data_IF_808886237082
#
_entry.id   IF_808886237082
#
_cell.length_a   1.000
_cell.length_b   1.000
_cell.length_c   1.000
_cell.angle_alpha   90.00
_cell.angle_beta   90.00
_cell.angle_gamma   90.00
#
_symmetry.space_group_name_H-M   'P 1'
#
loop_
_entity.id
_entity.type
_entity.pdbx_description
1 polymer ?
#
# COMPACT_ATOMS: atom_id res chain seq x y z
N UNK A 1 9.68 -14.15 -15.12
CA UNK A 1 8.87 -14.59 -15.72
C UNK A 1 7.39 -13.70 -15.26
N UNK A 2 6.40 -13.03 -16.17
CA UNK A 2 5.26 -11.85 -15.89
C UNK A 2 4.36 -13.06 -15.73
N UNK A 3 3.78 -12.12 -14.61
CA UNK A 3 1.83 -12.35 -14.68
C UNK A 3 0.97 -11.52 -14.66
N UNK A 4 -0.08 -12.40 -14.98
CA UNK A 4 -1.61 -10.99 -15.66
C UNK A 4 -1.85 -11.05 -14.24
N UNK A 5 -2.01 -9.35 -14.30
CA UNK A 5 -2.68 -8.56 -13.19
C UNK A 5 -4.56 -8.56 -13.58
N UNK A 6 -4.45 -10.13 -12.82
CA UNK A 6 -6.19 -10.44 -13.65
C UNK A 6 -6.39 -10.12 -14.72
N UNK A 7 -7.45 -9.60 -15.30
CA UNK A 7 -8.16 -9.43 -16.45
C UNK A 7 -7.77 -8.14 -17.12
N UNK A 8 -7.09 -6.91 -16.31
CA UNK A 8 -6.41 -5.78 -16.73
C UNK A 8 -5.53 -6.07 -18.16
N UNK A 9 -5.29 -7.06 -18.67
CA UNK A 9 -4.66 -6.67 -19.72
C UNK A 9 -2.98 -6.99 -19.32
N UNK A 10 -2.99 -6.04 -17.91
CA UNK A 10 -1.05 -5.44 -18.00
C UNK A 10 -0.89 -7.47 -17.81
N UNK A 11 0.97 -7.47 -17.68
CA UNK A 11 1.47 -8.25 -17.49
C UNK A 11 2.44 -7.67 -15.69
N UNK A 12 2.62 -8.13 -14.71
CA UNK A 12 3.73 -7.70 -13.84
C UNK A 12 4.54 -8.38 -13.29
N UNK A 13 6.02 -7.96 -13.05
CA UNK A 13 6.84 -9.49 -12.33
C UNK A 13 5.55 -9.78 -10.99
N UNK A 14 6.80 -10.56 -10.51
CA UNK A 14 6.11 -11.16 -9.24
C UNK A 14 6.47 -10.81 -7.94
N UNK A 15 7.45 -9.68 -8.08
CA UNK A 15 7.74 -8.54 -6.77
C UNK A 15 7.21 -7.33 -7.41
N UNK A 16 6.80 -6.56 -6.39
CA UNK A 16 6.32 -4.92 -7.14
C UNK A 16 6.63 -4.36 -5.43
N UNK A 17 7.69 -3.34 -6.07
CA UNK A 17 8.55 -2.26 -5.01
C UNK A 17 7.11 -1.62 -4.48
N UNK A 18 7.23 -1.65 -2.89
CA UNK A 18 7.00 -1.22 -1.61
C UNK A 18 7.27 0.17 -1.23
N UNK A 19 7.57 1.78 -1.90
CA UNK A 19 8.01 3.29 -1.86
C UNK A 19 7.94 3.77 -0.52
N UNK A 20 7.02 3.12 1.03
CA UNK A 20 6.74 3.73 1.77
C UNK A 20 7.95 4.60 2.40
N UNK A 21 8.83 3.66 2.57
CA UNK A 21 10.29 4.25 2.93
C UNK A 21 10.84 5.76 2.30
N UNK A 22 10.64 6.11 0.92
CA UNK A 22 10.64 7.32 0.38
C UNK A 22 10.09 8.37 1.15
N UNK A 23 8.88 8.12 1.77
CA UNK A 23 8.03 8.98 2.79
C UNK A 23 8.45 9.03 4.15
N UNK A 24 9.75 8.62 4.58
CA UNK A 24 9.94 8.24 6.13
C UNK A 24 9.50 7.94 6.68
N UNK A 25 8.78 7.04 6.68
CA UNK A 25 8.17 5.89 7.71
C UNK A 25 9.07 5.18 8.67
N UNK A 26 8.80 5.80 9.91
CA UNK A 26 9.74 4.95 11.21
C UNK A 26 10.70 5.88 11.23
N UNK A 27 11.48 6.59 9.93
CA UNK A 27 12.92 7.43 10.56
C UNK A 27 13.32 8.01 9.12
N UNK A 28 13.95 9.13 9.36
CA UNK A 28 14.39 10.06 7.95
C UNK A 28 15.20 8.84 7.29
N UNK A 29 15.11 8.93 5.97
CA UNK A 29 16.22 8.66 4.94
C UNK A 29 16.87 8.99 4.21
N UNK A 30 18.19 9.27 3.92
CA UNK A 30 19.12 10.51 3.63
C UNK A 30 18.65 10.33 2.11
N UNK A 31 18.87 11.08 1.22
CA UNK A 31 18.66 11.63 -0.35
C UNK A 31 19.58 10.13 -1.25
N UNK A 32 20.54 10.15 -0.54
CA UNK A 32 21.59 9.60 -1.15
C UNK A 32 20.79 8.42 -1.31
N UNK A 33 20.29 7.53 0.08
CA UNK A 33 19.86 6.55 0.34
C UNK A 33 18.87 5.91 -0.72
N UNK A 34 17.68 7.05 -0.59
CA UNK A 34 16.34 6.73 -1.49
C UNK A 34 17.11 6.72 -2.74
N UNK A 35 17.89 8.07 -3.31
CA UNK A 35 18.28 7.65 -4.64
C UNK A 35 19.08 6.24 -4.93
N UNK A 36 19.67 5.64 -4.37
CA UNK A 36 20.36 4.28 -4.12
C UNK A 36 18.88 3.04 -4.45
N UNK A 37 18.75 3.15 -3.46
CA UNK A 37 16.93 2.38 -3.26
C UNK A 37 16.36 2.30 -4.91
N UNK A 38 16.24 3.09 -5.45
CA UNK A 38 15.31 3.55 -6.57
C UNK A 38 16.36 3.02 -7.75
N UNK A 39 17.43 3.51 -7.64
CA UNK A 39 18.44 3.35 -8.80
C UNK A 39 18.68 1.83 -8.42
N UNK A 40 18.69 1.04 -7.70
CA UNK A 40 18.78 0.05 -7.67
C UNK A 40 17.42 -1.08 -8.14
N UNK A 41 16.52 -0.58 -7.60
CA UNK A 41 15.47 -1.05 -8.37
C UNK A 41 14.97 -1.51 -10.07
N UNK A 42 15.16 0.11 -10.88
CA UNK A 42 15.35 0.02 -11.79
C UNK A 42 16.88 -1.06 -12.58
N UNK A 43 17.60 -1.17 -11.56
CA UNK A 43 18.32 -2.34 -11.96
C UNK A 43 18.32 -3.54 -11.72
N UNK A 44 16.95 -3.71 -11.09
CA UNK A 44 16.69 -5.61 -11.23
C UNK A 44 16.56 -6.16 -12.18
N UNK A 45 16.31 -5.67 -13.30
CA UNK A 45 15.82 -6.64 -14.61
C UNK A 45 14.61 -6.96 -14.50
N UNK A 46 13.57 -6.72 -13.31
CA UNK A 46 12.30 -6.76 -13.50
C UNK A 46 11.88 -5.68 -14.63
N UNK A 47 10.94 -6.19 -15.96
CA UNK A 47 10.25 -4.92 -16.63
C UNK A 47 8.73 -5.41 -16.96
N UNK A 48 8.04 -4.40 -16.88
CA UNK A 48 7.70 -3.29 -16.85
C UNK A 48 8.53 -3.11 -15.27
N UNK A 49 9.29 -2.17 -14.65
CA UNK A 49 9.27 -1.78 -13.32
C UNK A 49 8.20 -1.48 -12.93
N UNK A 50 7.48 -1.99 -11.67
CA UNK A 50 6.09 -1.70 -10.97
C UNK A 50 6.56 -0.99 -9.26
N UNK A 51 5.89 0.18 -9.20
CA UNK A 51 6.17 0.83 -7.74
C UNK A 51 4.94 1.00 -7.71
N UNK A 52 4.52 0.63 -5.95
CA UNK A 52 3.60 0.86 -5.14
C UNK A 52 4.01 2.15 -4.21
N UNK A 53 3.17 3.16 -4.62
CA UNK A 53 3.30 4.18 -3.73
C UNK A 53 1.89 5.03 -2.87
N UNK A 54 1.69 5.69 -2.45
CA UNK A 54 0.30 6.50 -2.02
C UNK A 54 1.24 7.38 -1.32
N UNK A 55 -0.41 8.81 -1.58
CA UNK A 55 -0.70 10.20 -1.45
C UNK A 55 -0.02 10.47 0.36
N UNK A 56 -0.70 9.32 1.09
CA UNK A 56 -0.38 8.96 2.41
C UNK A 56 1.31 9.27 2.96
N UNK A 57 2.07 8.29 2.15
CA UNK A 57 3.19 8.05 2.20
C UNK A 57 3.86 9.60 2.45
N UNK A 58 4.52 9.87 3.96
CA UNK A 58 5.12 10.92 4.13
C UNK A 58 4.30 12.24 3.26
N UNK A 59 3.22 12.39 3.78
CA UNK A 59 2.28 13.21 2.72
C UNK A 59 2.92 13.84 1.40
N UNK A 60 2.63 13.18 0.91
CA UNK A 60 3.00 12.55 -0.80
C UNK A 60 4.67 12.88 -0.62
N UNK A 61 6.01 13.09 0.07
CA UNK A 61 6.99 12.69 -0.22
C UNK A 61 7.41 11.70 -1.00
N UNK A 62 6.93 10.37 -0.65
CA UNK A 62 6.79 9.22 -1.21
C UNK A 62 6.62 9.86 -3.13
N UNK A 63 6.07 10.57 -3.27
CA UNK A 63 5.77 10.98 -5.06
C UNK A 63 6.75 11.74 -5.84
N UNK A 64 6.87 12.54 -4.77
CA UNK A 64 8.18 13.69 -4.87
C UNK A 64 9.69 12.72 -5.22
N UNK A 65 9.71 12.09 -3.96
CA UNK A 65 10.95 11.22 -4.43
C UNK A 65 10.75 10.90 -5.69
N UNK A 66 10.11 9.32 -5.85
CA UNK A 66 9.92 9.12 -7.06
C UNK A 66 10.20 10.21 -8.01
N UNK A 67 9.42 10.87 -8.35
CA UNK A 67 9.54 12.08 -9.77
C UNK A 67 11.00 11.99 -9.73
N UNK A 68 11.33 12.49 -8.83
CA UNK A 68 12.62 13.34 -8.68
C UNK A 68 13.84 12.12 -9.14
N UNK A 69 13.78 11.13 -8.68
CA UNK A 69 14.96 10.27 -9.04
C UNK A 69 14.62 9.21 -10.08
N UNK A 70 13.34 9.14 -10.55
CA UNK A 70 13.39 8.70 -12.05
C UNK A 70 13.33 9.30 -12.95
N UNK A 71 13.10 10.89 -13.00
CA UNK A 71 13.53 11.74 -13.53
C UNK A 71 15.25 11.39 -13.96
N UNK A 72 15.72 11.72 -12.68
CA UNK A 72 16.91 12.08 -12.56
C UNK A 72 18.01 10.66 -13.42
N UNK A 73 17.27 9.56 -12.90
CA UNK A 73 17.82 8.27 -13.44
C UNK A 73 17.48 8.14 -14.87
N UNK A 74 16.33 9.00 -15.81
CA UNK A 74 16.46 8.78 -16.92
C UNK A 74 14.98 7.77 -17.25
N UNK A 75 14.26 7.19 -16.59
CA UNK A 75 13.54 6.27 -16.63
C UNK A 75 12.20 6.78 -17.10
N UNK A 76 12.10 5.76 -18.65
CA UNK A 76 11.43 5.86 -19.36
C UNK A 76 9.80 5.76 -18.90
N UNK A 77 8.97 7.13 -19.25
CA UNK A 77 7.44 6.61 -17.96
C UNK A 77 6.37 5.32 -18.96
N UNK A 78 6.41 5.06 -19.86
CA UNK A 78 5.96 3.77 -20.74
C UNK A 78 6.86 2.30 -20.37
N UNK A 79 7.98 2.70 -19.35
CA UNK A 79 8.53 0.77 -18.77
C UNK A 79 8.35 0.97 -17.31
N UNK A 80 7.48 2.08 -17.01
CA UNK A 80 7.10 2.18 -15.60
C UNK A 80 5.75 1.48 -15.44
N UNK A 81 4.87 0.91 -14.52
CA UNK A 81 3.91 1.06 -13.76
C UNK A 81 3.62 1.70 -12.35
N UNK A 82 3.28 2.66 -12.30
CA UNK A 82 3.05 2.81 -10.90
C UNK A 82 1.48 2.90 -10.39
N UNK A 83 1.61 2.60 -9.24
CA UNK A 83 0.53 2.39 -8.07
C UNK A 83 0.66 3.74 -7.33
N UNK A 84 -0.71 4.16 -7.36
CA UNK A 84 -0.59 5.50 -6.32
C UNK A 84 -2.23 5.26 -5.39
N UNK A 85 -2.37 5.17 -3.58
CA UNK A 85 -3.30 5.12 -3.32
C UNK A 85 -3.59 6.26 -2.75
N UNK A 86 -5.09 6.38 -3.14
CA UNK A 86 -5.05 7.52 -3.03
C UNK A 86 -6.43 8.50 -2.06
N UNK A 87 -7.01 9.20 -1.83
CA UNK A 87 -7.61 9.52 -0.75
C UNK A 87 -6.90 10.42 0.36
N UNK A 88 -5.76 9.99 0.74
CA UNK A 88 -5.16 11.35 0.97
C UNK A 88 -4.49 12.49 0.69
N UNK A 89 -4.35 13.56 0.88
CA UNK A 89 -4.32 14.83 0.49
C UNK A 89 -3.32 15.66 1.01
N UNK A 90 -2.29 16.15 0.59
CA UNK A 90 -0.97 16.97 1.33
C UNK A 90 -2.19 18.13 1.17
N UNK A 91 -1.29 19.23 2.68
CA UNK A 91 -1.96 20.10 3.28
C UNK A 91 -0.76 20.73 3.96
N UNK A 92 -0.31 21.63 4.42
CA UNK A 92 0.74 22.36 5.10
C UNK A 92 0.98 21.64 6.12
N UNK A 93 2.12 21.61 6.71
CA UNK A 93 2.14 21.49 8.01
C UNK A 93 2.20 22.67 8.72
N UNK A 94 0.97 22.96 9.89
CA UNK A 94 0.91 24.05 11.22
C UNK A 94 1.39 23.67 12.35
N UNK A 95 1.36 22.04 12.22
CA UNK A 95 1.82 21.74 14.21
C UNK A 95 3.11 21.16 14.00
N UNK A 96 4.14 20.94 15.09
CA UNK A 96 5.51 20.22 15.38
C UNK A 96 5.56 19.25 14.91
N UNK A 97 4.44 18.34 14.47
CA UNK A 97 4.49 17.21 13.85
C UNK A 97 3.08 17.11 12.88
N UNK A 98 3.30 15.93 11.81
CA UNK A 98 1.63 15.25 11.64
C UNK A 98 1.01 15.16 12.23
N UNK A 99 -0.26 15.69 12.01
CA UNK A 99 -1.52 15.24 12.72
C UNK A 99 -1.94 13.70 11.94
N UNK A 100 -1.82 13.22 10.75
CA UNK A 100 -2.07 12.17 10.34
C UNK A 100 -0.70 11.34 10.92
N UNK A 101 -1.46 10.17 12.04
CA UNK A 101 -0.63 8.50 12.18
C UNK A 101 0.72 9.34 12.82
N UNK A 102 0.73 9.94 13.93
CA UNK A 102 1.20 10.88 15.02
C UNK A 102 2.85 9.92 15.33
N UNK A 103 3.53 10.33 15.19
CA UNK A 103 5.29 9.68 15.56
C UNK A 103 4.94 8.88 14.44
N UNK A 104 4.38 8.34 13.47
CA UNK A 104 5.45 7.75 12.10
C UNK A 104 6.01 8.01 11.00
N UNK A 105 5.75 9.08 10.98
CA UNK A 105 6.18 10.20 10.07
C UNK A 105 8.09 11.07 10.04
N UNK A 106 8.67 10.99 9.50
CA UNK A 106 10.18 12.09 10.22
C UNK A 106 10.64 12.60 9.10
N UNK A 107 10.79 13.91 9.53
CA UNK A 107 11.68 14.97 8.71
C UNK A 107 10.85 15.31 7.80
N UNK A 108 9.26 14.98 7.75
CA UNK A 108 8.29 15.80 6.13
C UNK A 108 7.95 17.19 6.47
N UNK A 109 7.58 17.97 5.60
CA UNK A 109 7.19 19.57 5.82
C UNK A 109 6.20 19.47 5.27
N UNK A 110 5.29 18.82 5.43
CA UNK A 110 3.75 18.72 5.10
C UNK A 110 2.93 17.42 5.88
N UNK A 111 1.73 18.20 6.17
CA UNK A 111 0.51 17.59 6.81
C UNK A 111 -0.35 16.62 5.79
N UNK A 112 -0.94 15.32 5.90
CA UNK A 112 -2.05 15.03 5.23
C UNK A 112 -3.84 14.84 5.75
N UNK A 113 -4.72 15.16 4.97
CA UNK A 113 -5.98 14.77 5.26
C UNK A 113 -6.25 13.91 4.70
N UNK A 114 -7.20 13.03 5.15
CA UNK A 114 -8.11 12.20 4.06
C UNK A 114 -9.11 13.47 3.51
N UNK A 115 -9.62 12.65 2.05
CA UNK A 115 -10.63 12.88 1.46
C UNK A 115 -11.14 11.81 0.43
N UNK A 116 -12.05 11.42 1.24
CA UNK A 116 -12.76 10.16 0.47
C UNK A 116 -13.99 10.66 0.49
N UNK A 117 -14.51 10.96 -1.28
CA UNK A 117 -15.60 11.30 -1.70
C UNK A 117 -15.32 11.17 -3.00
N UNK A 118 -16.63 11.04 -4.02
CA UNK A 118 -16.44 10.70 -5.50
C UNK A 118 -15.57 12.65 -5.83
N UNK A 119 -15.63 14.02 -5.36
CA UNK A 119 -14.74 14.94 -5.33
C UNK A 119 -13.69 14.85 -5.37
N UNK A 120 -13.22 14.15 -3.88
CA UNK A 120 -12.09 14.17 -2.88
C UNK A 120 -11.31 12.92 -3.37
N UNK A 121 -11.80 12.02 -4.04
CA UNK A 121 -10.54 10.92 -4.93
C UNK A 121 -10.22 11.31 -6.02
N UNK A 122 -10.61 12.57 -6.89
CA UNK A 122 -10.62 13.04 -7.76
C UNK A 122 -9.44 13.99 -7.67
N UNK A 123 -9.54 14.92 -7.02
CA UNK A 123 -8.51 15.74 -6.27
C UNK A 123 -7.17 15.05 -5.66
N UNK A 124 -7.02 13.87 -5.21
CA UNK A 124 -6.23 13.44 -4.63
C UNK A 124 -4.98 12.58 -5.98
N UNK A 125 -6.16 12.21 -6.87
CA UNK A 125 -5.47 11.61 -8.14
C UNK A 125 -4.96 12.75 -9.02
N UNK A 126 -5.65 13.78 -8.86
CA UNK A 126 -4.64 14.96 -9.82
C UNK A 126 -3.85 15.41 -8.96
N UNK A 127 -3.21 15.65 -7.63
CA UNK A 127 -2.29 16.50 -6.86
C UNK A 127 -1.47 15.69 -6.87
N UNK A 128 -1.63 13.92 -6.92
CA UNK A 128 -0.94 13.28 -6.96
C UNK A 128 -0.17 12.92 -7.67
N UNK A 129 -0.79 13.11 -8.91
CA UNK A 129 0.04 13.00 -10.24
C UNK A 129 0.88 14.45 -10.48
N UNK A 130 0.16 15.48 -9.94
CA UNK A 130 1.08 16.69 -9.65
C UNK A 130 2.43 16.42 -9.36
N UNK A 131 2.24 15.83 -8.38
CA UNK A 131 3.38 15.21 -7.51
C UNK A 131 4.74 14.19 -8.34
N UNK A 132 4.27 13.66 -8.92
CA UNK A 132 4.62 12.73 -9.90
C UNK A 132 5.52 13.27 -10.87
N UNK A 133 5.23 14.21 -11.14
CA UNK A 133 5.85 15.37 -12.79
C UNK A 133 5.34 14.99 -13.67
N UNK A 134 6.63 14.37 -14.49
CA UNK A 134 6.58 13.69 -15.97
C UNK A 134 5.82 12.11 -15.82
N UNK A 135 5.53 11.47 -14.41
CA UNK A 135 4.75 10.25 -14.19
C UNK A 135 3.23 10.13 -13.97
N UNK A 136 3.04 9.33 -14.26
CA UNK A 136 1.29 8.78 -14.04
C UNK A 136 1.17 7.71 -13.18
N UNK A 137 0.48 8.07 -12.27
CA UNK A 137 -0.27 6.55 -11.48
C UNK A 137 -1.05 6.24 -12.69
N UNK A 138 -1.07 4.51 -13.13
CA UNK A 138 -1.81 3.63 -13.99
C UNK A 138 -2.65 2.59 -13.09
N UNK A 139 -2.39 2.19 -11.68
CA UNK A 139 -2.92 1.70 -11.11
C UNK A 139 -3.37 2.44 -9.76
N UNK A 140 -4.79 2.31 -9.79
CA UNK A 140 -5.11 3.56 -8.23
C UNK A 140 -6.00 2.40 -7.12
N UNK A 141 -6.17 3.22 -6.12
CA UNK A 141 -6.87 2.70 -5.06
C UNK A 141 -7.42 3.22 -4.29
N UNK A 142 -8.03 3.26 -3.07
CA UNK A 142 -8.70 3.70 -1.74
C UNK A 142 -7.88 3.04 -1.21
N UNK A 143 -7.03 4.67 -0.03
CA UNK A 143 -6.29 3.94 0.64
C UNK A 143 -6.71 3.74 2.18
N UNK A 144 -6.59 2.87 3.21
CA UNK A 144 -7.16 2.43 3.79
C UNK A 144 -8.53 2.86 4.23
N UNK A 145 -9.40 2.28 3.40
CA UNK A 145 -11.18 2.07 3.79
C UNK A 145 -11.32 1.50 5.07
N UNK A 146 -10.79 0.41 5.06
CA UNK A 146 -10.84 -0.36 6.68
C UNK A 146 -10.64 0.78 7.95
N UNK A 147 -9.92 1.36 7.62
CA UNK A 147 -9.33 2.66 9.31
C UNK A 147 -10.59 3.48 9.17
N UNK A 148 -11.22 4.27 7.66
CA UNK A 148 -12.14 4.98 7.36
C UNK A 148 -13.24 4.45 7.98
N UNK A 149 -13.79 3.72 8.00
CA UNK A 149 -15.01 2.48 8.14
C UNK A 149 -14.98 2.46 10.07
N UNK A 150 -13.89 1.99 10.87
CA UNK A 150 -13.52 1.46 11.94
C UNK A 150 -13.84 2.93 12.37
N UNK A 151 -13.22 4.34 12.00
CA UNK A 151 -13.01 5.51 12.50
C UNK A 151 -14.94 6.07 12.84
N UNK A 152 -15.89 5.01 12.24
CA UNK A 152 -17.25 5.59 12.20
C UNK A 152 -17.48 5.60 14.11
N UNK A 153 -18.20 6.59 14.22
CA UNK A 153 -19.30 7.31 15.61
C UNK A 153 -20.33 6.26 16.24
N UNK A 154 -20.82 5.82 14.99
CA UNK A 154 -22.25 5.45 15.01
C UNK A 154 -22.73 4.43 13.87
N UNK A 155 -23.50 4.04 13.68
CA UNK A 155 -24.19 2.99 12.64
C UNK A 155 -24.08 4.00 11.18
N UNK A 156 -25.15 5.11 11.61
CA UNK A 156 -25.19 6.05 10.67
C UNK A 156 -24.38 6.58 9.99
N UNK A 157 -22.81 7.29 10.69
CA UNK A 157 -22.19 7.73 10.39
C UNK A 157 -20.88 6.22 9.85
N UNK A 158 -21.26 5.21 9.66
CA UNK A 158 -20.56 3.76 9.40
C UNK A 158 -21.00 3.83 8.23
N UNK A 159 -22.53 3.93 8.03
CA UNK A 159 -23.65 4.22 6.24
C UNK A 159 -22.79 5.17 5.09
N UNK A 160 -22.87 6.51 6.33
CA UNK A 160 -22.06 7.35 5.35
C UNK A 160 -20.60 7.30 4.97
N UNK A 161 -20.39 6.85 5.46
CA UNK A 161 -18.57 6.40 5.10
C UNK A 161 -18.23 5.02 4.42
N UNK A 162 -19.49 4.30 4.24
CA UNK A 162 -19.66 3.16 2.89
C UNK A 162 -19.95 4.15 1.91
N UNK A 163 -20.98 4.63 1.70
CA UNK A 163 -21.19 5.43 0.86
C UNK A 163 -19.98 6.67 0.22
N UNK A 164 -19.48 7.12 0.56
CA UNK A 164 -18.34 8.25 0.12
C UNK A 164 -17.09 7.27 0.10
N UNK A 165 -16.78 6.05 0.38
CA UNK A 165 -15.79 4.85 -0.63
C UNK A 165 -16.71 4.50 -1.83
N UNK A 166 -17.94 4.35 -1.67
CA UNK A 166 -18.37 3.72 -2.88
C UNK A 166 -18.75 4.99 -4.26
N UNK A 167 -19.34 6.00 -3.26
CA UNK A 167 -18.89 7.08 -4.79
C UNK A 167 -17.36 7.57 -5.04
N UNK A 168 -16.36 7.09 -4.17
CA UNK A 168 -14.80 7.57 -4.72
C UNK A 168 -14.71 6.13 -5.87
N UNK A 169 -14.72 5.39 -5.68
CA UNK A 169 -15.07 3.99 -6.54
C UNK A 169 -15.45 4.30 -7.92
N UNK A 170 -16.83 4.47 -7.69
CA UNK A 170 -17.42 5.72 -8.55
C UNK A 170 -16.26 6.84 -9.89
N UNK A 171 -15.93 7.40 -9.25
CA UNK A 171 -14.93 8.38 -9.45
C UNK A 171 -14.09 7.66 -10.18
N UNK A 172 -12.97 6.61 -9.46
CA UNK A 172 -12.51 6.03 -10.03
C UNK A 172 -12.85 4.76 -11.13
N UNK A 173 -13.84 4.45 -11.11
CA UNK A 173 -14.72 3.83 -12.44
C UNK A 173 -14.35 4.87 -13.36
N UNK A 174 -14.82 5.81 -13.52
CA UNK A 174 -14.79 6.89 -14.67
C UNK A 174 -13.83 7.11 -15.37
N UNK A 175 -12.62 7.43 -14.19
CA UNK A 175 -11.23 7.63 -14.76
C UNK A 175 -10.91 6.14 -15.35
N UNK A 176 -11.04 4.98 -15.11
CA UNK A 176 -10.77 3.69 -15.74
C UNK A 176 -11.47 3.87 -17.02
N UNK A 177 -12.78 4.32 -16.98
CA UNK A 177 -13.82 4.28 -18.62
C UNK A 177 -13.39 5.19 -19.39
N UNK A 178 -12.62 6.22 -18.58
CA UNK A 178 -12.00 7.46 -19.54
C UNK A 178 -10.23 6.90 -20.28
N UNK A 179 -9.62 5.96 -19.96
CA UNK A 179 -9.00 5.68 -20.52
C UNK A 179 -7.08 6.41 -19.26
N UNK A 180 -7.58 7.40 -18.44
CA UNK A 180 -6.82 8.21 -17.61
C UNK A 180 -5.79 6.65 -16.10
N UNK A 181 -6.60 6.04 -16.12
CA UNK A 181 -5.93 4.82 -15.11
C UNK A 181 -5.93 3.44 -16.14
N UNK A 182 -5.27 2.86 -15.92
CA UNK A 182 -5.40 1.62 -16.28
C UNK A 182 -5.96 0.27 -15.54
N UNK A 183 -5.90 0.69 -14.08
CA UNK A 183 -6.83 -0.81 -13.31
C UNK A 183 -7.00 0.15 -12.17
N UNK A 184 -8.29 -0.08 -11.44
CA UNK A 184 -8.86 0.04 -10.43
C UNK A 184 -8.79 -1.09 -9.37
N UNK A 185 -7.87 -0.94 -7.66
CA UNK A 185 -8.22 -1.91 -6.93
C UNK A 185 -8.42 -1.33 -5.87
N UNK A 186 -8.37 -2.23 -4.95
CA UNK A 186 -8.46 -1.95 -3.44
C UNK A 186 -6.70 -2.70 -2.37
N UNK A 187 -6.73 -1.92 -1.26
CA UNK A 187 -5.82 -2.45 -0.60
C UNK A 187 -6.37 -2.18 1.12
N UNK A 188 -6.06 -3.05 1.48
CA UNK A 188 -6.81 -2.72 3.46
C UNK A 188 -5.86 -4.25 4.05
N UNK A 189 -6.26 -3.59 5.74
CA UNK A 189 -5.11 -4.57 6.57
C UNK A 189 -6.57 -5.72 6.90
N UNK A 190 -7.80 -5.38 7.13
CA UNK A 190 -8.68 -5.99 7.00
C UNK A 190 -9.44 -6.93 5.83
N UNK A 191 -9.09 -7.62 5.89
CA UNK A 191 -9.76 -8.83 4.83
C UNK A 191 -11.14 -8.91 4.35
N UNK A 192 -11.57 -8.66 5.62
CA UNK A 192 -13.46 -8.56 5.62
C UNK A 192 -13.64 -7.54 5.40
N UNK A 193 -13.21 -6.48 5.22
CA UNK A 193 -13.48 -5.37 4.78
C UNK A 193 -13.64 -4.74 2.96
N UNK A 194 -12.31 -5.82 2.87
CA UNK A 194 -12.93 -5.98 0.99
C UNK A 194 -13.17 -7.18 0.78
N UNK A 195 -13.78 -7.73 1.53
CA UNK A 195 -15.23 -8.72 1.04
C UNK A 195 -16.49 -7.86 1.20
N UNK A 196 -16.32 -7.01 2.17
CA UNK A 196 -17.40 -6.04 2.25
C UNK A 196 -17.42 -5.08 1.45
N UNK A 197 -16.86 -4.77 0.36
CA UNK A 197 -16.39 -3.76 -0.22
C UNK A 197 -17.07 -4.73 -1.86
N UNK A 198 -16.29 -5.51 -1.76
CA UNK A 198 -15.94 -6.24 -3.22
C UNK A 198 -17.51 -6.96 -3.44
N UNK A 199 -18.62 -6.32 -2.16
CA UNK A 199 -19.86 -6.58 -2.73
C UNK A 199 -20.77 -5.06 -3.22
N UNK A 200 -20.01 -4.18 -3.37
CA UNK A 200 -20.74 -2.75 -3.68
C UNK A 200 -19.75 -2.48 -4.63
N UNK A 201 -18.65 -2.53 -5.24
CA UNK A 201 -17.61 -2.59 -5.65
C UNK A 201 -17.17 -3.36 -6.71
N UNK A 202 -16.75 -2.66 -7.73
CA UNK A 202 -15.64 -3.96 -8.87
C UNK A 202 -14.28 -3.85 -8.65
N UNK A 203 -13.54 -4.77 -8.64
CA UNK A 203 -11.82 -4.33 -8.48
C UNK A 203 -11.30 -5.19 -9.57
N UNK A 204 -10.39 -4.76 -10.27
CA UNK A 204 -9.21 -5.13 -10.91
C UNK A 204 -8.26 -6.16 -10.53
N UNK A 205 -8.20 -5.97 -9.40
CA UNK A 205 -6.95 -6.39 -8.00
C UNK A 205 -7.44 -5.98 -6.87
N UNK A 206 -6.75 -6.80 -5.82
CA UNK A 206 -6.94 -6.63 -4.36
C UNK A 206 -5.87 -7.01 -3.89
N UNK A 207 -5.00 -6.14 -2.77
CA UNK A 207 -4.05 -6.06 -2.18
C UNK A 207 -4.47 -6.40 -0.52
N UNK A 208 -3.47 -7.28 0.29
CA UNK A 208 -3.74 -7.74 1.39
C UNK A 208 -2.57 -7.65 2.01
N UNK A 209 -2.70 -6.53 3.32
CA UNK A 209 -1.83 -6.23 4.13
C UNK A 209 -1.47 -7.24 5.89
N UNK A 210 -0.58 -7.75 5.93
CA UNK A 210 -0.30 -8.11 6.85
C UNK A 210 -1.52 -9.26 6.83
N UNK A 211 -2.78 -9.69 6.21
CA UNK A 211 -3.63 -10.46 6.50
C UNK A 211 -3.31 -12.31 5.68
N UNK A 212 -1.83 -12.35 4.81
CA UNK A 212 -2.12 -13.41 4.01
C UNK A 212 -0.01 -13.76 4.28
N UNK A 213 -0.10 -14.25 5.29
CA UNK A 213 1.11 -14.22 5.70
C UNK A 213 1.34 -15.63 6.02
N UNK A 214 3.11 -16.60 6.30
CA UNK A 214 3.15 -17.64 7.17
C UNK A 214 2.46 -17.60 8.86
N UNK A 215 2.28 -16.72 9.61
CA UNK A 215 1.53 -16.48 10.82
C UNK A 215 0.10 -16.44 10.51
N UNK A 216 -0.36 -16.16 9.26
CA UNK A 216 -2.14 -16.05 9.74
C UNK A 216 -2.18 -16.12 7.81
N UNK A 217 -3.55 -17.67 7.66
CA UNK A 217 -4.03 -17.66 6.48
C UNK A 217 -4.82 -18.56 6.82
N UNK A 218 -6.07 -18.12 7.33
CA UNK A 218 -7.41 -18.85 7.55
C UNK A 218 -7.94 -19.46 6.74
N UNK A 219 -8.82 -20.39 6.26
CA UNK A 219 -9.25 -21.12 5.43
C UNK A 219 -10.37 -19.69 4.88
N UNK A 220 -11.20 -19.26 5.07
CA UNK A 220 -12.34 -18.37 4.60
C UNK A 220 -11.35 -17.05 4.09
N UNK A 221 -9.85 -16.98 4.60
CA UNK A 221 -9.46 -15.35 3.33
C UNK A 221 -8.59 -16.78 2.00
N UNK A 222 -7.97 -17.82 2.34
CA UNK A 222 -7.72 -18.50 1.26
C UNK A 222 -9.01 -18.84 0.38
N UNK A 223 -10.00 -19.20 0.72
CA UNK A 223 -11.40 -18.89 -0.19
C UNK A 223 -11.56 -18.00 -0.77
N UNK A 224 -11.39 -16.63 -0.17
CA UNK A 224 -11.64 -15.75 -0.59
C UNK A 224 -10.82 -14.97 -1.69
N UNK A 225 -9.70 -15.29 -1.53
CA UNK A 225 -8.70 -15.17 -2.38
C UNK A 225 -8.77 -16.19 -4.08
N UNK A 226 -9.16 -17.14 -3.77
CA UNK A 226 -9.61 -18.41 -4.52
C UNK A 226 -10.87 -18.05 -5.63
N UNK A 227 -12.16 -17.16 -4.74
CA UNK A 227 -12.93 -16.58 -5.77
C UNK A 227 -12.57 -14.96 -6.31
N UNK A 228 -11.63 -14.55 -5.94
CA UNK A 228 -10.88 -13.46 -6.40
C UNK A 228 -10.24 -14.07 -8.05
N UNK A 229 -9.33 -14.66 -7.69
CA UNK A 229 -8.94 -15.85 -8.90
C UNK A 229 -9.75 -15.81 -10.00
N UNK A 230 -10.75 -16.84 -9.60
CA UNK A 230 -11.49 -17.31 -10.45
C UNK A 230 -12.55 -16.03 -10.95
N UNK A 231 -12.62 -15.27 -10.74
CA UNK A 231 -13.42 -14.28 -11.51
C UNK A 231 -12.17 -13.35 -12.12
N UNK A 232 -10.75 -13.52 -11.94
CA UNK A 232 -9.70 -13.09 -12.76
C UNK A 232 -9.69 -11.20 -12.02
N UNK A 233 -9.57 -11.78 -10.79
CA UNK A 233 -9.19 -10.60 -9.82
C UNK A 233 -7.61 -10.47 -9.72
N UNK A 234 -6.88 -9.79 -10.04
CA UNK A 234 -5.62 -9.79 -9.70
C UNK A 234 -5.25 -9.67 -8.14
N UNK A 235 -4.12 -9.90 -7.04
CA UNK A 235 -4.18 -10.16 -6.19
C UNK A 235 -2.30 -9.88 -6.06
N UNK A 236 -2.60 -8.84 -4.74
CA UNK A 236 -0.95 -8.57 -4.52
C UNK A 236 -1.02 -8.76 -2.70
N UNK A 237 0.31 -9.24 -2.72
CA UNK A 237 0.14 -9.32 -0.93
C UNK A 237 1.32 -8.92 -0.75
N UNK A 238 0.84 -7.96 0.43
CA UNK A 238 1.86 -6.90 1.07
C UNK A 238 2.03 -6.86 2.32
N UNK A 239 3.25 -6.57 2.93
CA UNK A 239 3.63 -6.54 4.25
C UNK A 239 3.47 -7.76 5.27
N UNK A 240 4.39 -8.93 4.34
CA UNK A 240 4.46 -10.56 4.26
C UNK A 240 5.60 -10.37 5.87
N UNK A 241 5.98 -9.40 6.02
CA UNK A 241 7.06 -9.49 7.40
C UNK A 241 6.59 -9.14 8.53
N UNK A 242 4.79 -8.14 8.53
CA UNK A 242 4.61 -8.00 9.50
C UNK A 242 5.32 -6.51 10.06
N UNK A 243 5.62 -5.22 9.45
CA UNK A 243 6.69 -4.16 9.81
C UNK A 243 7.73 -4.88 10.26
N UNK A 244 8.27 -5.58 9.49
CA UNK A 244 9.66 -6.05 9.58
C UNK A 244 9.73 -7.26 10.89
N UNK A 245 8.59 -7.39 12.01
CA UNK A 245 8.53 -8.38 12.76
C UNK A 245 9.56 -10.16 12.45
N UNK A 246 8.69 -10.46 11.22
CA UNK A 246 9.45 -12.07 10.88
C UNK A 246 10.86 -11.38 10.55
N UNK A 247 11.68 -10.58 10.69
CA UNK A 247 12.87 -10.34 10.11
C UNK A 247 13.99 -10.07 11.43
N UNK A 248 12.90 -10.04 12.61
CA UNK A 248 13.74 -9.70 13.94
C UNK A 248 13.47 -8.50 14.37
N UNK A 249 12.73 -7.57 13.49
CA UNK A 249 11.96 -5.88 13.62
C UNK A 249 11.40 -5.75 15.09
N UNK A 250 11.27 -4.82 16.07
CA UNK A 250 10.60 -4.32 16.89
C UNK A 250 9.06 -4.18 16.86
N UNK A 251 8.54 -3.81 15.18
CA UNK A 251 7.30 -3.48 15.17
C UNK A 251 6.38 -4.72 14.77
N UNK A 252 4.94 -5.04 15.11
CA UNK A 252 4.13 -5.66 14.58
C UNK A 252 3.43 -5.01 14.46
N UNK A 253 2.83 -5.34 12.60
CA UNK A 253 1.58 -4.37 12.25
C UNK A 253 1.75 -2.95 12.19
N UNK A 254 3.03 -2.08 12.32
CA UNK A 254 3.30 -1.03 12.51
C UNK A 254 3.19 -0.33 13.53
N UNK A 255 3.33 -1.23 14.67
CA UNK A 255 3.12 -1.11 16.41
C UNK A 255 4.45 -1.73 16.92
N UNK A 256 4.66 -0.60 17.97
CA UNK A 256 6.00 -1.22 18.56
C UNK A 256 5.49 -2.29 19.13
N UNK A 257 6.45 -3.05 19.17
CA UNK A 257 6.19 -4.54 20.51
C UNK A 257 6.31 -3.66 21.83
N UNK A 258 5.40 -4.24 22.76
CA UNK A 258 5.15 -4.45 24.76
C UNK A 258 5.42 -5.74 24.76
N UNK A 259 7.13 -6.01 25.67
CA UNK A 259 7.59 -7.49 25.62
C UNK A 259 6.38 -7.51 27.32
N UNK A 260 6.27 -6.39 27.66
CA UNK A 260 5.45 -6.74 29.26
C UNK A 260 3.88 -7.30 28.60
N UNK A 261 3.45 -7.31 27.20
CA UNK A 261 2.09 -7.39 27.14
C UNK A 261 1.95 -8.99 26.69
N UNK A 262 1.08 -10.00 27.23
CA UNK A 262 0.98 -11.31 26.95
C UNK A 262 0.72 -11.40 25.58
N UNK A 263 0.30 -11.05 24.81
CA UNK A 263 -0.06 -11.28 23.69
C UNK A 263 1.85 -11.12 22.81
N UNK A 264 2.10 -10.05 22.71
CA UNK A 264 3.26 -9.88 22.24
C UNK A 264 5.09 -10.27 22.62
N UNK A 265 4.75 -10.98 23.74
CA UNK A 265 5.21 -12.22 24.10
C UNK A 265 4.94 -13.96 23.72
N UNK A 266 3.76 -13.59 23.31
CA UNK A 266 3.34 -14.96 22.68
C UNK A 266 3.46 -14.79 21.24
N UNK A 267 3.26 -13.69 20.38
CA UNK A 267 4.06 -13.03 19.16
C UNK A 267 6.19 -13.74 19.16
N UNK A 268 6.73 -12.73 20.35
CA UNK A 268 8.02 -13.02 20.64
C UNK A 268 8.55 -14.36 20.14
N UNK A 269 7.66 -15.50 20.87
CA UNK A 269 8.15 -16.65 21.67
C UNK A 269 7.37 -17.71 19.73
N UNK A 270 6.46 -16.88 19.34
CA UNK A 270 6.33 -17.59 18.02
C UNK A 270 7.37 -17.29 16.79
N UNK A 271 8.15 -16.08 16.93
CA UNK A 271 9.23 -15.73 16.01
C UNK A 271 10.29 -16.41 16.56
N UNK A 272 10.59 -16.49 17.66
CA UNK A 272 11.51 -17.80 18.05
C UNK A 272 11.85 -18.65 17.86
N UNK A 273 10.58 -19.08 17.32
CA UNK A 273 10.38 -20.65 16.81
C UNK A 273 10.74 -20.70 15.33
N UNK A 274 9.72 -19.82 15.17
CA UNK A 274 9.98 -19.69 13.11
C UNK A 274 10.86 -19.52 12.79
N UNK A 275 12.23 -18.77 13.75
CA UNK A 275 13.69 -18.64 13.64
C UNK A 275 14.37 -19.57 13.65
N UNK A 276 13.99 -20.55 14.86
CA UNK A 276 14.70 -21.52 14.86
C UNK A 276 14.66 -22.72 14.04
N UNK A 277 13.24 -22.96 13.15
CA UNK A 277 12.94 -23.74 11.75
C UNK A 277 13.65 -23.62 11.01
N UNK A 278 13.65 -21.78 10.37
CA UNK A 278 14.54 -21.29 9.40
C UNK A 278 15.56 -21.93 9.27
N UNK A 279 16.47 -21.86 10.81
CA UNK A 279 17.96 -22.32 11.06
C UNK A 279 18.47 -23.65 10.27
N UNK A 280 17.64 -24.53 11.09
CA UNK A 280 17.70 -26.19 10.90
C UNK A 280 16.86 -26.31 9.58
N UNK A 281 16.70 -25.62 8.32
CA UNK A 281 16.26 -26.34 7.17
C UNK A 281 17.31 -24.94 6.09
N UNK A 282 18.49 -24.36 6.64
CA UNK A 282 19.16 -23.81 6.07
C UNK A 282 18.46 -22.57 5.10
N UNK A 283 17.77 -22.07 5.48
CA UNK A 283 17.08 -20.79 4.86
C UNK A 283 16.89 -19.32 5.39
N UNK A 284 16.93 -18.67 5.10
CA UNK A 284 16.48 -16.81 5.71
C UNK A 284 15.35 -16.68 6.00
N UNK A 285 14.43 -16.58 7.20
CA UNK A 285 13.57 -15.67 7.18
C UNK A 285 12.76 -15.10 6.15
N UNK A 286 13.73 -14.28 5.47
CA UNK A 286 13.04 -13.28 4.15
C UNK A 286 12.84 -14.08 2.92
N UNK A 287 13.32 -15.38 2.98
CA UNK A 287 13.27 -16.64 1.59
C UNK A 287 12.11 -17.50 1.88
N UNK A 288 11.59 -17.56 3.28
CA UNK A 288 10.40 -18.63 3.84
C UNK A 288 8.96 -17.79 3.21
#
# INVERSE_FOLDING_TARGET
MLRPLGHTGLKIPPIVFGATTLGNLFRAVSDDEKSAIVQQWLRSGLSPVVIDTAGKYGAGLSLEVLARELSRLGAAPDALLISNKLAWRRVPLTTPEPTFEPGAWFGIQHDAVQDISYAGILRCWEEGNALLGDYRAQLVSVHDPDEYLAAAESPADRSRRLEDIVEAYRALGELKSAGEVAAVGIGAKDWQIIRELDGHCAFDWVMFANSFTIMSHPLELREFIQSLADRGVGVINSALFHGGFLLGGNFFDYRPLNGSQPEDQQRLQWRTRFQHACREVGVSPFQV
#
